data_IF_601998689097
#
_entry.id   IF_601998689097
#
_cell.length_a   1.000
_cell.length_b   1.000
_cell.length_c   1.000
_cell.angle_alpha   90.00
_cell.angle_beta   90.00
_cell.angle_gamma   90.00
#
_symmetry.space_group_name_H-M   'P 1'
#
loop_
_entity.id
_entity.type
_entity.pdbx_description
1 polymer ?
#
# COMPACT_ATOMS: atom_id res chain seq x y z
N UNK A 1 -16.33 -6.14 -2.73
CA UNK A 1 -15.27 -4.97 -1.93
C UNK A 1 -14.08 -5.76 -1.97
N UNK A 2 -13.62 -6.66 -1.64
CA UNK A 2 -12.04 -7.37 -1.84
C UNK A 2 -11.39 -7.08 -3.12
N UNK A 3 -12.08 -7.36 -3.58
CA UNK A 3 -11.25 -7.94 -5.15
C UNK A 3 -11.04 -6.77 -6.05
N UNK A 4 -12.04 -5.65 -5.67
CA UNK A 4 -12.10 -4.20 -6.00
C UNK A 4 -10.85 -3.34 -5.19
N UNK A 5 -10.61 -3.68 -3.73
CA UNK A 5 -9.39 -3.11 -3.15
C UNK A 5 -7.99 -3.89 -3.78
N UNK A 6 -8.16 -5.22 -4.06
CA UNK A 6 -7.20 -5.84 -4.85
C UNK A 6 -6.63 -5.44 -5.88
N UNK A 7 -7.60 -4.80 -6.57
CA UNK A 7 -7.36 -4.93 -8.06
C UNK A 7 -6.89 -2.56 -8.12
N UNK A 8 -7.53 -2.42 -7.24
CA UNK A 8 -7.08 -0.69 -7.52
C UNK A 8 -6.14 -0.52 -6.70
N UNK A 9 -5.62 -0.97 -5.44
CA UNK A 9 -4.70 -1.14 -4.67
C UNK A 9 -3.52 -1.18 -5.37
N UNK A 10 -3.81 -2.58 -6.31
CA UNK A 10 -2.87 -3.09 -6.84
C UNK A 10 -2.30 -2.43 -7.93
N UNK A 11 -2.90 -1.87 -8.85
CA UNK A 11 -2.45 -0.52 -9.84
C UNK A 11 -1.74 0.21 -9.05
N UNK A 12 -2.18 0.77 -8.37
CA UNK A 12 -1.71 2.41 -7.60
C UNK A 12 -0.12 2.04 -7.37
N UNK A 13 -0.16 0.70 -6.50
CA UNK A 13 1.00 0.63 -6.11
C UNK A 13 2.26 -0.07 -7.47
N UNK A 14 1.54 -0.78 -8.28
CA UNK A 14 2.47 -0.61 -9.32
C UNK A 14 3.06 0.91 -9.95
N UNK A 15 2.14 1.47 -10.32
CA UNK A 15 1.91 2.66 -10.85
C UNK A 15 3.27 3.88 -9.76
N UNK A 16 3.20 3.78 -8.82
CA UNK A 16 4.10 4.42 -7.89
C UNK A 16 5.09 4.11 -7.55
N UNK A 17 5.08 2.43 -7.69
CA UNK A 17 6.55 2.07 -7.59
C UNK A 17 7.84 1.71 -8.90
N UNK A 18 6.74 1.69 -9.95
CA UNK A 18 7.50 2.02 -11.39
C UNK A 18 8.09 3.25 -10.96
N UNK A 19 6.77 4.70 -11.09
CA UNK A 19 7.15 6.07 -10.97
C UNK A 19 8.53 6.50 -9.64
N UNK A 20 8.53 5.78 -8.76
CA UNK A 20 9.39 6.33 -8.15
C UNK A 20 10.97 5.28 -8.40
N UNK A 21 11.12 5.18 -9.36
CA UNK A 21 12.37 4.41 -9.70
C UNK A 21 13.26 5.42 -10.74
N UNK A 22 12.14 6.48 -11.44
CA UNK A 22 12.30 7.59 -12.32
C UNK A 22 12.21 9.15 -11.66
N UNK A 23 11.62 9.25 -10.65
CA UNK A 23 11.34 10.06 -9.75
C UNK A 23 11.59 9.80 -8.42
N UNK A 24 12.53 11.10 -8.14
CA UNK A 24 12.82 10.92 -6.55
C UNK A 24 12.19 11.61 -5.20
N UNK A 25 11.49 12.47 -5.74
CA UNK A 25 10.42 13.03 -4.91
C UNK A 25 9.12 13.25 -6.03
N UNK A 26 8.09 13.07 -5.24
CA UNK A 26 6.49 13.56 -5.89
C UNK A 26 6.33 15.32 -4.90
N UNK A 27 6.21 16.37 -5.94
CA UNK A 27 6.32 17.68 -5.37
C UNK A 27 6.75 17.58 -3.99
N UNK A 28 7.76 17.35 -3.43
CA UNK A 28 8.31 17.30 -2.15
C UNK A 28 7.84 17.36 -1.24
N UNK A 29 6.80 16.05 -1.40
CA UNK A 29 6.07 15.63 -0.14
C UNK A 29 6.19 14.49 -0.21
N UNK A 30 6.68 13.77 -0.91
CA UNK A 30 7.08 12.03 -1.10
C UNK A 30 8.40 11.52 -1.55
N UNK A 31 8.66 11.14 -0.71
CA UNK A 31 10.72 10.61 -1.24
C UNK A 31 10.20 9.37 -1.95
N UNK A 32 10.98 8.95 -2.85
CA UNK A 32 11.19 7.51 -2.95
C UNK A 32 12.39 7.26 -3.10
N UNK A 33 12.21 5.89 -2.08
CA UNK A 33 13.19 5.01 -1.75
C UNK A 33 13.28 3.67 -2.51
N UNK A 34 14.59 3.35 -2.89
CA UNK A 34 14.54 2.19 -3.59
C UNK A 34 13.85 1.01 -3.12
N UNK A 35 13.71 1.36 -1.85
CA UNK A 35 13.23 -0.14 -0.57
C UNK A 35 11.85 0.23 -1.14
N UNK A 36 11.09 1.70 -0.71
CA UNK A 36 9.82 1.34 -0.85
C UNK A 36 8.97 1.30 -2.03
N UNK A 37 9.69 1.95 -3.15
CA UNK A 37 9.47 1.22 -4.53
C UNK A 37 9.31 -0.64 -4.89
N UNK A 38 10.58 -0.76 -4.22
CA UNK A 38 10.31 -2.37 -4.44
C UNK A 38 8.97 -3.07 -3.79
N UNK A 39 8.96 -2.48 -2.55
CA UNK A 39 7.69 -3.20 -1.29
C UNK A 39 6.53 -2.70 -2.00
N UNK A 40 6.01 -1.15 -3.03
CA UNK A 40 5.03 -1.51 -3.42
C UNK A 40 5.28 -1.88 -5.03
N UNK A 41 6.03 -2.17 -5.96
CA UNK A 41 5.73 -3.20 -7.17
C UNK A 41 5.48 -4.81 -6.51
N UNK A 42 6.06 -5.18 -5.05
CA UNK A 42 5.96 -6.45 -4.86
C UNK A 42 4.58 -6.49 -4.32
N UNK A 43 3.95 -5.51 -3.36
CA UNK A 43 2.33 -5.48 -3.29
C UNK A 43 1.41 -5.35 -4.31
N UNK A 44 1.80 -4.43 -5.43
CA UNK A 44 1.16 -4.13 -6.34
C UNK A 44 0.63 -5.56 -7.38
N UNK A 45 1.62 -6.61 -7.38
CA UNK A 45 1.36 -7.62 -7.98
C UNK A 45 0.81 -8.81 -7.46
N UNK A 46 1.28 -8.35 -6.50
CA UNK A 46 0.18 -9.15 -5.21
C UNK A 46 -0.98 -9.30 -5.46
N UNK A 47 -1.48 -7.68 -5.31
CA UNK A 47 -2.94 -7.11 -5.47
C UNK A 47 -3.69 -7.76 -6.70
N UNK A 48 -2.72 -7.47 -8.16
CA UNK A 48 -3.17 -7.94 -9.23
C UNK A 48 -3.58 -9.33 -9.33
N UNK A 49 -2.57 -10.22 -8.79
CA UNK A 49 -2.72 -11.85 -8.96
C UNK A 49 -3.96 -12.30 -7.93
N UNK A 50 -3.92 -11.57 -6.85
CA UNK A 50 -5.44 -11.54 -6.13
C UNK A 50 -6.76 -11.41 -6.35
N UNK A 51 -6.56 -10.40 -7.33
CA UNK A 51 -7.87 -9.70 -7.62
C UNK A 51 -8.10 -10.67 -8.95
N UNK A 52 -7.80 -11.36 -9.20
CA UNK A 52 -7.62 -12.40 -10.69
C UNK A 52 -7.77 -14.00 -10.33
N UNK A 53 -7.59 -13.89 -9.17
CA UNK A 53 -7.94 -15.31 -8.45
C UNK A 53 -8.30 -15.19 -7.06
N UNK A 54 -8.64 -15.84 -6.43
CA UNK A 54 -9.88 -16.53 -5.05
C UNK A 54 -9.05 -15.75 -4.13
N UNK A 55 -8.00 -14.87 -4.12
CA UNK A 55 -7.34 -14.36 -2.85
C UNK A 55 -7.59 -13.26 -2.22
N UNK A 56 -8.54 -12.72 -2.86
CA UNK A 56 -8.76 -11.27 -2.45
C UNK A 56 -8.91 -10.86 -1.51
N UNK A 57 -9.80 -11.44 -0.67
CA UNK A 57 -10.47 -11.41 0.80
C UNK A 57 -9.24 -11.65 1.64
N UNK A 58 -7.93 -12.35 1.72
CA UNK A 58 -6.50 -12.30 2.30
C UNK A 58 -5.89 -11.59 1.99
N UNK A 59 -5.69 -11.00 0.42
CA UNK A 59 -4.59 -9.41 0.50
C UNK A 59 -5.31 -8.63 0.57
N UNK A 60 -6.65 -8.54 0.88
CA UNK A 60 -7.23 -7.19 1.73
C UNK A 60 -6.95 -7.05 2.85
N UNK A 61 -7.31 -8.11 3.21
CA UNK A 61 -7.07 -8.03 5.26
C UNK A 61 -5.60 -8.02 5.78
N UNK A 62 -4.70 -8.74 4.85
CA UNK A 62 -3.45 -8.58 5.00
C UNK A 62 -2.83 -7.27 4.94
N UNK A 63 -3.02 -6.31 3.86
CA UNK A 63 -1.80 -5.60 3.22
C UNK A 63 -2.71 -4.37 3.73
N UNK A 64 -4.21 -4.42 4.36
CA UNK A 64 -4.87 -3.41 4.95
C UNK A 64 -4.30 -3.46 6.22
N UNK A 65 -4.17 -4.25 7.05
CA UNK A 65 -3.36 -4.21 8.20
C UNK A 65 -2.35 -3.74 8.37
N UNK A 66 -1.34 -4.27 7.52
CA UNK A 66 -0.18 -3.57 7.62
C UNK A 66 0.12 -1.98 6.91
N UNK A 67 -0.93 -1.85 6.26
CA UNK A 67 -0.73 -0.28 5.46
C UNK A 67 -1.47 0.59 6.89
N UNK A 68 -2.29 0.19 7.67
CA UNK A 68 -2.62 1.03 9.11
C UNK A 68 -1.66 0.79 10.19
N UNK A 69 -0.96 -0.07 10.04
CA UNK A 69 -0.02 -0.28 11.60
C UNK A 69 1.31 0.37 10.98
N UNK A 70 1.91 0.43 9.31
CA UNK A 70 2.80 1.08 9.03
C UNK A 70 2.39 2.68 9.25
N UNK A 71 1.24 3.28 8.56
CA UNK A 71 0.80 4.48 8.45
C UNK A 71 0.68 5.26 9.58
N UNK A 72 0.09 4.48 10.86
CA UNK A 72 -0.09 4.74 12.35
C UNK A 72 1.53 4.96 12.88
N UNK A 73 2.19 3.99 12.90
CA UNK A 73 3.56 3.97 13.49
C UNK A 73 4.69 4.87 12.61
N UNK A 74 4.24 5.26 11.47
CA UNK A 74 5.33 6.12 10.62
C UNK A 74 5.16 7.93 11.45
N UNK A 75 4.31 8.30 11.61
CA UNK A 75 4.01 9.44 12.86
C UNK A 75 5.18 9.57 13.86
N UNK A 76 5.95 8.36 14.10
CA UNK A 76 6.26 8.23 15.26
C UNK A 76 7.98 7.89 15.43
N UNK A 77 7.89 7.02 14.26
CA UNK A 77 9.13 6.35 13.01
C UNK A 77 8.99 6.71 11.76
N UNK A 78 9.78 8.22 11.83
CA UNK A 78 9.62 8.84 10.32
C UNK A 78 10.65 8.23 9.31
N UNK A 79 11.72 6.77 9.49
CA UNK A 79 12.11 6.19 8.73
C UNK A 79 12.47 4.84 9.60
N UNK A 80 12.38 3.72 8.56
CA UNK A 80 12.45 2.45 8.75
C UNK A 80 13.02 1.49 8.17
N UNK A 81 14.10 0.58 7.96
CA UNK A 81 14.66 0.12 7.06
C UNK A 81 14.47 0.53 5.61
N UNK A 82 15.20 1.80 5.56
CA UNK A 82 15.82 2.30 4.53
C UNK A 82 14.64 3.01 4.15
N UNK A 83 13.31 3.30 4.36
CA UNK A 83 11.98 3.56 4.12
C UNK A 83 11.78 4.86 4.75
N UNK A 84 11.82 6.18 3.91
CA UNK A 84 11.38 7.43 4.43
C UNK A 84 9.19 7.03 4.72
N UNK A 85 9.19 7.88 5.61
CA UNK A 85 7.59 7.78 5.97
C UNK A 85 7.15 9.08 6.47
N UNK A 86 6.72 9.65 5.45
CA UNK A 86 6.31 11.08 4.97
C UNK A 86 5.20 11.62 5.72
N UNK A 87 4.29 12.52 6.42
CA UNK A 87 3.19 12.48 7.02
C UNK A 87 2.04 12.28 5.92
N UNK A 88 2.77 12.80 4.53
CA UNK A 88 1.26 12.51 3.58
C UNK A 88 1.43 11.26 3.14
N UNK A 89 2.55 10.69 3.33
CA UNK A 89 2.68 8.91 3.03
C UNK A 89 1.51 8.22 4.05
N UNK A 90 1.80 8.28 5.32
CA UNK A 90 1.41 8.19 6.54
C UNK A 90 -0.09 8.30 6.49
N UNK A 91 -0.72 9.18 6.16
CA UNK A 91 -1.85 9.28 5.76
C UNK A 91 -2.74 9.11 4.79
N UNK A 92 -1.94 8.62 3.50
CA UNK A 92 -2.32 7.71 2.62
C UNK A 92 -1.96 5.89 2.98
N UNK A 93 -1.02 5.90 3.67
CA UNK A 93 -1.31 4.43 4.39
C UNK A 93 -2.44 4.20 5.02
N UNK A 94 -3.12 4.94 5.62
CA UNK A 94 -3.92 4.95 7.18
C UNK A 94 -5.21 5.16 6.09
N UNK A 95 -5.07 5.75 4.79
CA UNK A 95 -6.68 5.72 4.30
C UNK A 95 -6.34 4.44 3.26
N UNK A 96 -5.29 3.44 2.51
CA UNK A 96 -5.21 2.66 1.74
C UNK A 96 -5.78 1.49 2.58
N UNK A 97 -5.17 1.51 3.95
CA UNK A 97 -4.90 0.56 4.85
C UNK A 97 -6.33 0.25 5.63
N UNK A 98 -7.28 1.01 5.81
CA UNK A 98 -7.96 1.41 6.63
C UNK A 98 -9.36 0.59 5.31
N UNK A 99 -9.60 1.03 4.10
CA UNK A 99 -10.37 0.60 3.18
C UNK A 99 -10.04 -1.01 2.92
N UNK A 100 -8.56 -1.18 2.58
CA UNK A 100 -8.20 -2.66 2.40
C UNK A 100 -8.58 -3.39 3.89
N UNK A 101 -8.58 -3.21 4.90
CA UNK A 101 -8.86 -3.73 5.96
C UNK A 101 -10.32 -4.25 6.29
N UNK A 102 -11.62 -3.23 6.42
CA UNK A 102 -12.77 -3.30 5.84
C UNK A 102 -13.10 -4.36 5.21
N UNK A 103 -12.60 -4.07 3.45
CA UNK A 103 -12.78 -4.91 2.62
C UNK A 103 -12.48 -6.43 2.96
N UNK A 104 -11.60 -6.47 2.98
CA UNK A 104 -10.91 -8.09 3.47
C UNK A 104 -11.47 -8.94 4.93
N UNK A 105 -11.83 -7.93 6.02
CA UNK A 105 -12.51 -8.28 7.48
C UNK A 105 -14.14 -8.72 6.73
N UNK A 106 -14.73 -7.57 5.98
CA UNK A 106 -16.03 -7.93 5.34
C UNK A 106 -16.43 -9.30 4.72
N UNK A 107 -17.11 -10.22 5.24
CA UNK A 107 -18.31 -11.35 4.06
C UNK A 107 -19.31 -10.22 4.42
N UNK A 108 -19.90 -10.54 2.91
CA UNK A 108 -21.26 -10.74 2.58
C UNK A 108 -21.34 -11.73 2.81
N UNK A 109 -22.50 -11.86 3.96
CA UNK A 109 -23.10 -13.80 4.09
C UNK A 109 -24.36 -13.29 3.12
#
# INVERSE_FOLDING_TARGET
>A
MATTFARVAGWIFIVLGILGFFVNNLFGLIQFDVAHNAVHLLLGVLGLAAASGNQSQLYSAVVGAVLVILGAAGFFLPSMLGIHLEPVENILHLVLGGWGLYAGVYKKG
#
